data_IF_578598720829
#
_entry.id   IF_578598720829
#
_cell.length_a   1.000
_cell.length_b   1.000
_cell.length_c   1.000
_cell.angle_alpha   90.00
_cell.angle_beta   90.00
_cell.angle_gamma   90.00
#
_symmetry.space_group_name_H-M   'P 1'
#
loop_
_entity.id
_entity.type
_entity.pdbx_description
1 polymer ?
#
# COMPACT_ATOMS: atom_id res chain seq x y z
N UNK A 1 4.59 17.00 2.76
CA UNK A 1 3.48 16.18 2.04
C UNK A 1 2.96 17.22 0.47
N UNK A 2 2.95 18.52 0.62
CA UNK A 2 2.12 18.46 -0.27
C UNK A 2 3.05 18.39 -2.03
N UNK A 3 4.10 18.11 -1.75
CA UNK A 3 4.65 17.58 -3.17
C UNK A 3 4.55 15.68 -3.10
N UNK A 4 4.84 15.02 -2.29
CA UNK A 4 4.15 13.64 -2.54
C UNK A 4 3.04 13.43 -2.91
N UNK A 5 1.70 13.88 -2.54
CA UNK A 5 0.32 13.82 -2.59
C UNK A 5 0.71 13.45 -4.43
N UNK A 6 0.71 14.03 -5.59
CA UNK A 6 0.67 13.71 -6.78
C UNK A 6 0.84 12.40 -7.46
N UNK A 7 1.70 11.73 -6.64
CA UNK A 7 2.21 10.50 -7.21
C UNK A 7 1.58 9.11 -6.29
N UNK A 8 1.48 9.59 -5.10
CA UNK A 8 0.42 8.69 -5.10
C UNK A 8 -0.89 8.66 -4.54
N UNK A 9 -1.48 9.70 -5.22
CA UNK A 9 -3.20 10.12 -5.54
C UNK A 9 -3.50 10.48 -6.53
N UNK A 10 -4.32 10.84 -7.04
CA UNK A 10 -5.11 11.34 -8.34
C UNK A 10 -6.30 12.93 -7.76
N UNK A 11 -6.06 13.26 -6.69
CA UNK A 11 -6.39 14.37 -5.86
C UNK A 11 -5.64 15.44 -6.49
N UNK A 12 -6.31 16.60 -6.85
CA UNK A 12 -5.75 17.40 -8.24
C UNK A 12 -4.98 18.86 -7.59
N UNK A 13 -4.07 18.44 -7.18
CA UNK A 13 -2.80 19.30 -6.26
C UNK A 13 -1.41 19.46 -7.28
N UNK A 14 -1.28 20.67 -7.26
CA UNK A 14 0.02 20.49 -7.70
C UNK A 14 1.44 20.47 -6.73
N UNK A 15 1.96 19.82 -6.89
CA UNK A 15 3.32 19.31 -6.33
C UNK A 15 4.64 19.48 -7.59
N UNK A 16 5.76 19.65 -6.67
CA UNK A 16 7.05 19.50 -7.24
C UNK A 16 7.71 18.21 -7.26
N UNK A 17 7.96 17.76 -8.17
CA UNK A 17 8.79 16.42 -8.46
C UNK A 17 10.32 16.57 -7.52
N UNK A 18 10.87 17.18 -7.49
CA UNK A 18 12.05 17.65 -7.37
C UNK A 18 11.92 17.40 -5.90
N UNK A 19 11.20 18.54 -4.90
CA UNK A 19 10.77 18.43 -3.55
C UNK A 19 10.28 16.98 -2.98
N UNK A 20 9.55 15.85 -3.91
CA UNK A 20 8.36 15.03 -2.91
C UNK A 20 9.81 13.71 -2.85
N UNK A 21 10.83 14.01 -3.41
CA UNK A 21 11.92 13.01 -2.70
C UNK A 21 12.48 13.49 -1.55
N UNK A 22 12.08 14.88 -1.08
CA UNK A 22 12.40 15.40 0.71
C UNK A 22 11.17 15.35 1.77
N UNK A 23 9.87 14.58 1.38
CA UNK A 23 9.26 14.40 1.80
C UNK A 23 8.75 13.34 2.37
N UNK A 24 9.53 12.20 2.09
CA UNK A 24 9.11 10.72 1.81
C UNK A 24 8.77 10.32 3.45
N UNK A 25 9.39 11.10 4.66
CA UNK A 25 8.48 11.35 5.99
C UNK A 25 7.41 11.16 6.05
N UNK A 26 6.11 11.70 4.96
CA UNK A 26 5.08 12.22 5.15
C UNK A 26 4.13 10.99 4.66
N UNK A 27 4.46 9.81 4.14
CA UNK A 27 4.20 8.72 3.74
C UNK A 27 2.68 8.44 4.39
N UNK A 28 3.15 8.23 5.84
CA UNK A 28 2.08 7.98 6.43
C UNK A 28 0.56 8.88 6.49
N UNK A 29 1.28 10.15 6.52
CA UNK A 29 0.18 11.31 6.48
C UNK A 29 -0.12 11.23 5.31
N UNK A 30 -0.37 10.71 3.61
CA UNK A 30 -1.11 9.99 2.68
C UNK A 30 -1.89 9.27 3.19
N UNK A 31 -1.99 8.78 4.09
CA UNK A 31 -3.04 7.75 4.58
C UNK A 31 -4.44 8.04 5.14
N UNK A 32 -4.34 9.49 5.51
CA UNK A 32 -5.28 10.35 5.85
C UNK A 32 -6.45 10.99 4.49
N UNK A 33 -5.47 11.27 3.35
CA UNK A 33 -5.48 11.50 2.02
C UNK A 33 -6.81 10.81 1.55
N UNK A 34 -5.97 9.29 1.44
CA UNK A 34 -6.56 8.58 0.50
C UNK A 34 -7.75 7.69 1.31
N UNK A 35 -7.51 7.57 2.40
CA UNK A 35 -8.47 6.87 3.28
C UNK A 35 -10.05 7.73 3.79
N UNK A 36 -10.10 9.07 3.36
CA UNK A 36 -10.85 9.98 4.03
C UNK A 36 -12.11 9.33 3.49
N UNK A 37 -12.33 9.73 2.46
CA UNK A 37 -13.55 9.81 1.64
C UNK A 37 -13.88 7.85 1.65
N UNK A 38 -13.34 6.93 1.75
CA UNK A 38 -13.74 5.48 1.50
C UNK A 38 -14.16 5.20 3.06
N UNK A 39 -13.25 5.72 4.03
CA UNK A 39 -13.75 5.43 5.62
C UNK A 39 -14.88 6.49 5.50
N UNK A 40 -15.48 7.63 5.17
CA UNK A 40 -16.78 8.26 5.49
C UNK A 40 -17.70 7.26 4.45
N UNK A 41 -17.87 6.60 3.43
CA UNK A 41 -18.49 5.43 2.67
C UNK A 41 -18.48 4.82 3.77
N UNK A 42 -17.94 4.19 4.38
CA UNK A 42 -18.39 3.18 5.56
C UNK A 42 -19.28 3.62 6.87
N UNK A 43 -18.53 4.30 7.39
CA UNK A 43 -19.35 5.25 8.36
C UNK A 43 -20.73 5.82 8.00
N UNK A 44 -21.24 6.45 7.13
CA UNK A 44 -22.17 6.93 6.58
C UNK A 44 -23.22 5.21 6.37
N UNK A 45 -22.64 4.00 6.43
CA UNK A 45 -23.59 2.33 5.87
C UNK A 45 -24.23 2.73 4.86
N UNK A 46 -23.98 3.12 4.15
CA UNK A 46 -24.43 3.45 2.78
C UNK A 46 -24.58 2.24 2.30
N UNK A 47 -26.06 1.67 1.40
CA UNK A 47 -25.97 0.46 0.61
C UNK A 47 -24.65 -0.14 -0.62
N UNK A 48 -24.41 -0.78 -0.27
CA UNK A 48 -22.49 -1.10 -1.14
C UNK A 48 -21.65 -0.55 -0.68
N UNK A 49 -21.98 -0.57 1.10
CA UNK A 49 -20.78 0.68 1.37
C UNK A 49 -19.22 0.04 1.25
N UNK A 50 -19.34 -1.23 1.25
CA UNK A 50 -18.02 -2.14 1.34
C UNK A 50 -17.54 -1.92 -0.19
N UNK A 51 -18.27 -2.15 -1.04
CA UNK A 51 -17.56 -1.86 -2.60
C UNK A 51 -17.69 -0.40 -2.93
N UNK A 52 -18.44 0.23 -2.36
CA UNK A 52 -18.31 1.87 -2.82
C UNK A 52 -16.60 2.26 -2.29
N UNK A 53 -16.41 1.89 -0.77
CA UNK A 53 -15.26 2.59 -0.50
C UNK A 53 -13.99 1.92 -1.05
N UNK A 54 -13.73 0.57 -1.84
CA UNK A 54 -13.11 -0.10 -2.22
C UNK A 54 -12.88 0.90 -3.25
N UNK A 55 -14.28 1.27 -4.10
CA UNK A 55 -14.21 2.28 -5.53
C UNK A 55 -13.30 3.24 -5.04
N UNK A 56 -14.05 3.96 -4.23
CA UNK A 56 -13.41 5.76 -3.89
C UNK A 56 -12.09 5.42 -3.94
N UNK A 57 -11.59 4.49 -2.85
CA UNK A 57 -10.33 4.55 -2.40
C UNK A 57 -9.08 4.42 -4.03
N UNK A 58 -9.47 3.32 -4.80
CA UNK A 58 -9.16 3.71 -6.33
C UNK A 58 -9.17 4.47 -6.86
N UNK A 59 -10.51 5.35 -7.00
CA UNK A 59 -9.99 6.38 -7.66
C UNK A 59 -9.74 7.73 -7.34
N UNK A 60 -8.90 7.64 -6.06
CA UNK A 60 -8.74 8.30 -5.42
C UNK A 60 -7.00 7.78 -5.46
N UNK A 61 -5.95 6.76 -5.00
CA UNK A 61 -4.99 6.58 -5.32
C UNK A 61 -4.87 6.37 -7.42
N UNK A 62 -5.88 6.39 -7.90
CA UNK A 62 -5.73 6.28 -9.51
C UNK A 62 -5.46 4.67 -10.13
N UNK A 63 -5.46 4.28 -9.54
CA UNK A 63 -5.10 2.49 -9.72
C UNK A 63 -3.63 2.29 -9.62
N UNK A 64 -2.91 2.94 -9.08
CA UNK A 64 -1.61 2.81 -9.18
C UNK A 64 -1.21 1.53 -8.95
N UNK A 65 -1.50 1.36 -7.72
CA UNK A 65 -0.98 0.17 -6.91
C UNK A 65 -1.40 -0.89 -7.41
N UNK A 66 -2.57 -0.86 -7.73
CA UNK A 66 -3.43 -2.59 -8.37
C UNK A 66 -2.60 -2.44 -9.60
N UNK A 67 -2.17 -1.75 -10.62
CA UNK A 67 -1.13 -1.39 -11.77
C UNK A 67 0.22 -2.30 -11.50
N UNK A 68 0.57 -1.75 -10.19
CA UNK A 68 1.86 -2.46 -9.88
C UNK A 68 2.25 -3.98 -9.21
N UNK A 69 0.73 -4.05 -8.54
CA UNK A 69 0.08 -5.76 -8.03
C UNK A 69 0.04 -6.49 -8.85
N UNK A 70 -0.11 -6.08 -10.23
CA UNK A 70 -0.86 -7.04 -11.57
C UNK A 70 0.70 -7.15 -11.65
N UNK A 71 1.50 -6.62 -12.35
CA UNK A 71 2.99 -6.31 -13.31
C UNK A 71 4.21 -7.61 -12.10
N UNK A 72 3.40 -7.03 -10.77
CA UNK A 72 4.55 -8.01 -9.80
C UNK A 72 3.89 -9.18 -9.60
N UNK A 73 3.10 -9.91 -9.68
CA UNK A 73 2.22 -10.87 -9.61
C UNK A 73 2.82 -11.31 -11.21
N UNK A 74 2.56 -11.37 -12.10
CA UNK A 74 2.96 -12.16 -13.76
C UNK A 74 4.31 -12.23 -13.43
N UNK A 75 5.37 -11.24 -12.82
CA UNK A 75 6.84 -11.08 -12.36
C UNK A 75 6.97 -12.73 -11.79
N UNK A 76 6.13 -12.91 -10.76
CA UNK A 76 6.33 -13.56 -9.64
C UNK A 76 6.37 -14.30 -10.15
N UNK A 77 5.35 -15.46 -10.96
CA UNK A 77 4.64 -16.32 -11.65
C UNK A 77 5.79 -17.00 -12.58
N UNK A 78 6.35 -16.03 -13.41
CA UNK A 78 7.29 -16.76 -14.15
C UNK A 78 8.45 -17.85 -13.36
N UNK A 79 8.63 -18.70 -13.79
CA UNK A 79 9.54 -19.86 -13.05
C UNK A 79 11.18 -19.57 -13.60
N UNK A 80 12.24 -19.97 -12.90
CA UNK A 80 13.37 -20.01 -13.67
C UNK A 80 14.19 -18.28 -13.34
N UNK A 81 15.02 -17.95 -14.13
CA UNK A 81 15.94 -16.96 -14.00
C UNK A 81 15.56 -15.33 -13.61
N UNK A 82 15.85 -15.04 -13.36
CA UNK A 82 15.29 -13.51 -12.43
C UNK A 82 15.15 -13.13 -13.41
N UNK A 83 15.84 -12.01 -14.50
CA UNK A 83 15.72 -11.73 -16.08
C UNK A 83 14.34 -11.78 -16.56
N UNK A 84 13.67 -13.28 -16.60
CA UNK A 84 12.57 -13.99 -17.52
C UNK A 84 11.77 -13.24 -16.65
N UNK A 85 11.47 -13.01 -14.73
CA UNK A 85 10.77 -12.50 -14.20
C UNK A 85 10.64 -11.03 -14.55
N UNK A 86 11.32 -10.30 -14.35
CA UNK A 86 11.79 -9.12 -14.48
C UNK A 86 11.13 -8.10 -16.09
N UNK A 87 11.37 -9.51 -16.99
CA UNK A 87 10.67 -9.10 -18.25
C UNK A 87 9.18 -9.16 -18.31
N UNK A 88 8.87 -10.48 -17.40
CA UNK A 88 7.33 -10.41 -17.99
C UNK A 88 6.32 -9.39 -16.57
N UNK A 89 7.12 -8.60 -15.63
CA UNK A 89 6.50 -7.59 -14.77
C UNK A 89 6.54 -6.25 -16.01
N UNK A 90 7.40 -6.18 -16.76
CA UNK A 90 7.57 -4.78 -18.14
C UNK A 90 6.50 -5.21 -19.14
N UNK A 91 5.95 -6.53 -19.75
CA UNK A 91 5.38 -6.63 -20.50
C UNK A 91 4.03 -5.88 -20.49
N UNK A 92 4.01 -5.40 -21.53
CA UNK A 92 2.49 -4.38 -21.72
C UNK A 92 1.41 -4.78 -21.74
N UNK A 93 0.78 -6.43 -21.96
CA UNK A 93 -0.24 -7.10 -21.46
C UNK A 93 0.16 -7.66 -20.14
N UNK A 94 -1.23 -7.51 -19.77
CA UNK A 94 -1.41 -7.76 -18.00
C UNK A 94 -1.74 -9.54 -18.86
N UNK A 95 -0.91 -10.32 -17.52
CA UNK A 95 -1.19 -11.77 -17.34
C UNK A 95 -2.59 -12.75 -16.79
N UNK A 96 -2.45 -13.25 -16.64
CA UNK A 96 -3.12 -14.49 -16.22
C UNK A 96 -2.80 -14.20 -14.81
N UNK A 97 -1.92 -14.45 -14.21
CA UNK A 97 -1.74 -14.05 -13.03
C UNK A 97 -1.55 -12.95 -12.37
N UNK A 98 -0.98 -11.49 -12.89
CA UNK A 98 -1.78 -10.13 -12.25
C UNK A 98 -3.29 -9.81 -12.48
N UNK A 99 -3.97 -10.33 -13.41
CA UNK A 99 -5.41 -10.61 -13.44
C UNK A 99 -5.93 -11.08 -12.10
N UNK A 100 -5.67 -12.41 -11.62
CA UNK A 100 -5.66 -13.14 -10.38
C UNK A 100 -5.47 -12.62 -9.29
N UNK A 101 -4.53 -11.82 -8.99
CA UNK A 101 -3.87 -11.41 -7.93
C UNK A 101 -4.86 -9.99 -8.02
N UNK A 102 -5.62 -9.31 -8.83
CA UNK A 102 -5.49 -7.90 -8.87
C UNK A 102 -7.55 -8.44 -8.07
N UNK A 103 -8.04 -9.67 -8.97
CA UNK A 103 -9.40 -10.13 -8.51
C UNK A 103 -9.12 -10.50 -7.04
N UNK A 104 -8.67 -11.31 -6.92
CA UNK A 104 -8.40 -11.84 -5.03
C UNK A 104 -8.46 -10.60 -4.14
N UNK A 105 -7.47 -9.80 -4.60
CA UNK A 105 -7.12 -8.45 -3.51
C UNK A 105 -8.69 -7.84 -3.80
N UNK A 106 -9.45 -7.45 -4.62
CA UNK A 106 -10.29 -6.50 -4.70
C UNK A 106 -11.11 -7.51 -3.66
N UNK A 107 -11.41 -8.50 -4.00
CA UNK A 107 -12.34 -9.35 -3.40
C UNK A 107 -12.15 -9.48 -1.63
N UNK A 108 -11.34 -9.86 -1.38
CA UNK A 108 -10.75 -9.84 0.01
C UNK A 108 -10.72 -8.63 0.79
N UNK A 109 -10.76 -7.71 -0.22
CA UNK A 109 -10.75 -6.07 0.41
C UNK A 109 -12.29 -6.26 0.89
N UNK A 110 -13.11 -6.30 0.09
CA UNK A 110 -14.63 -6.25 0.32
C UNK A 110 -15.30 -7.08 1.08
N UNK A 111 -14.99 -8.42 1.04
CA UNK A 111 -15.32 -9.20 2.07
C UNK A 111 -14.83 -8.99 3.59
N UNK A 112 -13.36 -8.61 3.87
CA UNK A 112 -13.14 -8.00 4.89
C UNK A 112 -13.84 -6.84 5.55
N UNK A 113 -14.02 -5.88 4.44
CA UNK A 113 -14.54 -4.47 5.14
C UNK A 113 -16.13 -4.53 5.33
N UNK A 114 -16.71 -5.86 5.24
CA UNK A 114 -17.83 -6.20 6.24
C UNK A 114 -18.62 -6.65 7.23
N UNK A 115 -16.77 -7.10 8.02
CA UNK A 115 -16.54 -7.91 9.12
C UNK A 115 -15.70 -7.00 9.67
N UNK A 116 -15.17 -5.51 9.90
CA UNK A 116 -14.22 -4.86 10.41
C UNK A 116 -15.39 -3.52 10.52
N UNK A 117 -14.76 -2.74 11.43
CA UNK A 117 -14.87 -1.12 11.62
C UNK A 117 -14.55 -0.32 10.63
N UNK A 118 -15.76 0.93 10.77
CA UNK A 118 -15.17 1.86 9.23
C UNK A 118 -13.79 2.11 9.65
N UNK A 119 -13.09 2.13 11.01
CA UNK A 119 -11.40 2.91 11.05
C UNK A 119 -10.86 1.92 10.38
N UNK A 120 -10.81 0.59 10.24
CA UNK A 120 -9.63 -0.48 9.66
C UNK A 120 -9.47 0.13 8.53
N UNK A 121 -10.04 0.58 7.66
CA UNK A 121 -9.75 1.21 6.38
C UNK A 121 -8.12 2.15 6.20
N UNK A 122 -8.64 2.94 6.88
CA UNK A 122 -7.37 3.78 8.02
C UNK A 122 -6.40 3.36 8.37
N UNK A 123 -6.50 2.13 9.18
CA UNK A 123 -5.19 1.17 9.66
C UNK A 123 -4.48 0.67 8.53
N UNK A 124 -5.37 0.54 7.50
CA UNK A 124 -5.19 -0.71 6.31
C UNK A 124 -4.23 0.32 5.12
N UNK A 125 -4.97 1.51 4.81
CA UNK A 125 -4.11 2.74 4.61
C UNK A 125 -2.62 3.08 5.06
N UNK A 126 -2.92 3.16 6.44
CA UNK A 126 -1.70 3.63 7.35
C UNK A 126 -0.45 2.49 6.65
N UNK A 127 -0.71 1.54 7.63
CA UNK A 127 0.45 0.37 6.84
C UNK A 127 0.74 0.54 5.96
N UNK A 128 -0.41 0.54 4.71
CA UNK A 128 0.13 0.40 3.70
C UNK A 128 1.19 1.59 3.21
N UNK A 129 1.08 2.80 3.74
CA UNK A 129 2.01 3.78 3.76
C UNK A 129 3.46 3.53 4.18
N UNK A 130 3.04 2.93 5.58
CA UNK A 130 4.46 2.52 6.02
C UNK A 130 5.15 1.64 5.31
N UNK A 131 4.50 0.48 5.09
CA UNK A 131 5.18 -0.92 4.77
C UNK A 131 6.37 -0.51 3.02
N UNK A 132 5.16 0.63 2.32
CA UNK A 132 6.33 1.43 1.13
C UNK A 132 7.62 2.52 1.47
N UNK A 133 7.19 3.05 2.84
CA UNK A 133 8.35 3.66 3.22
C UNK A 133 9.95 2.83 3.62
N UNK A 134 9.06 2.02 4.21
CA UNK A 134 10.12 0.40 4.74
C UNK A 134 10.82 -0.13 3.21
N UNK A 135 9.51 -0.06 2.20
CA UNK A 135 10.15 -0.47 1.17
C UNK A 135 11.55 -0.03 0.40
N UNK A 136 11.08 1.67 0.33
CA UNK A 136 12.34 1.97 0.15
C UNK A 136 13.33 2.70 0.90
N UNK A 137 13.43 2.20 2.08
CA UNK A 137 14.73 2.02 2.81
C UNK A 137 15.37 0.99 2.61
N UNK A 138 15.18 -0.07 2.03
CA UNK A 138 16.21 -1.37 2.19
C UNK A 138 16.98 -1.12 0.99
N UNK A 139 16.79 0.69 0.07
CA UNK A 139 17.76 1.13 -0.64
C UNK A 139 18.94 -0.11 -1.71
N UNK A 140 17.41 -0.80 -2.15
CA UNK A 140 17.96 -2.00 -3.65
C UNK A 140 17.08 -1.15 -4.74
N UNK A 141 17.37 -0.60 -5.61
CA UNK A 141 16.70 -0.14 -6.73
C UNK A 141 16.39 -1.15 -7.64
N UNK A 142 15.09 -1.68 -8.23
CA UNK A 142 15.42 -2.21 -9.34
C UNK A 142 15.46 -1.64 -11.15
N UNK A 143 16.39 -1.17 -11.64
CA UNK A 143 16.91 -0.32 -12.56
C UNK A 143 16.48 1.05 -12.52
N UNK A 144 16.44 2.07 -13.37
CA UNK A 144 16.14 3.54 -13.07
C UNK A 144 14.27 3.71 -13.16
N UNK A 145 14.32 4.25 -12.47
CA UNK A 145 12.86 4.86 -12.09
C UNK A 145 12.53 5.37 -11.06
N UNK A 146 11.18 5.92 -11.20
CA UNK A 146 10.72 6.20 -9.65
C UNK A 146 10.60 5.62 -8.12
N UNK A 147 10.69 4.59 -7.79
CA UNK A 147 11.42 4.03 -6.78
C UNK A 147 12.81 4.06 -6.41
N UNK A 148 13.84 4.20 -7.64
CA UNK A 148 15.32 4.00 -7.51
C UNK A 148 15.38 6.00 -6.80
N UNK A 149 14.70 7.10 -7.59
CA UNK A 149 14.65 8.49 -7.32
C UNK A 149 14.59 8.30 -5.86
N UNK A 150 13.31 7.80 -5.56
CA UNK A 150 12.76 8.21 -3.95
C UNK A 150 13.94 7.77 -2.90
N UNK A 151 14.68 6.28 -3.90
CA UNK A 151 15.31 5.15 -2.54
C UNK A 151 16.62 6.29 -2.44
N UNK A 152 17.32 7.39 -3.46
CA UNK A 152 18.19 7.60 -3.43
C UNK A 152 18.26 8.94 -1.88
N UNK A 153 17.22 9.49 -1.90
CA UNK A 153 17.16 10.62 -0.69
C UNK A 153 16.52 9.81 0.62
N UNK A 154 15.97 8.38 0.60
CA UNK A 154 15.52 8.17 1.79
C UNK A 154 16.84 8.06 2.88
N UNK A 155 17.01 8.04 3.94
CA UNK A 155 17.58 8.46 5.31
C UNK A 155 17.05 8.28 6.23
N UNK A 156 17.67 7.86 7.45
CA UNK A 156 17.51 7.56 9.04
C UNK A 156 16.63 8.61 9.24
N UNK A 157 16.71 9.89 9.25
CA UNK A 157 15.99 11.41 9.14
C UNK A 157 14.69 10.57 9.02
N UNK A 158 14.29 10.74 7.63
CA UNK A 158 12.92 10.24 6.80
C UNK A 158 12.26 9.41 7.54
N UNK A 159 13.25 8.44 7.79
CA UNK A 159 12.51 6.78 8.03
C UNK A 159 11.80 7.10 9.65
N UNK A 160 12.75 7.62 10.47
CA UNK A 160 12.22 8.19 12.07
C UNK A 160 11.62 8.83 12.12
N UNK A 161 10.95 10.29 11.30
CA UNK A 161 9.66 11.07 10.84
C UNK A 161 8.65 10.45 10.36
N UNK A 162 8.02 8.98 9.11
CA UNK A 162 7.83 8.14 8.87
C UNK A 162 7.37 7.63 10.29
N UNK A 163 7.91 6.82 10.87
CA UNK A 163 7.56 6.22 11.76
C UNK A 163 7.22 6.53 13.50
N UNK A 164 7.43 8.41 13.41
CA UNK A 164 7.19 8.73 14.34
C UNK A 164 5.28 9.33 13.71
N UNK A 165 5.18 9.50 12.92
CA UNK A 165 3.81 10.42 12.09
C UNK A 165 2.84 8.91 12.19
N UNK A 166 3.52 8.05 11.40
CA UNK A 166 2.81 6.60 11.87
C UNK A 166 2.19 6.41 13.62
N UNK A 167 3.03 6.72 14.29
CA UNK A 167 2.73 6.46 15.96
C UNK A 167 1.58 7.11 16.23
N UNK A 168 2.06 8.53 15.65
CA UNK A 168 1.34 9.23 16.25
C UNK A 168 -0.55 9.27 15.37
N UNK A 169 -0.65 9.01 14.08
CA UNK A 169 -1.93 8.72 13.91
C UNK A 169 -2.47 7.41 14.16
N UNK A 170 -1.70 6.20 14.61
CA UNK A 170 -2.18 5.06 15.24
C UNK A 170 -2.69 5.14 16.40
N UNK A 171 -2.09 6.23 17.02
CA UNK A 171 -2.53 6.09 18.97
C UNK A 171 -3.93 6.72 19.33
N UNK A 172 -4.36 7.72 18.22
CA UNK A 172 -6.09 7.43 18.57
C UNK A 172 -6.84 6.95 18.73
N UNK A 173 -6.24 6.10 17.48
CA UNK A 173 -7.54 4.83 17.30
C UNK A 173 -7.23 3.78 18.13
N UNK A 174 -5.97 3.57 18.95
CA UNK A 174 -5.84 2.21 19.93
C UNK A 174 -6.47 2.86 21.21
N UNK A 175 -5.94 4.22 21.51
CA UNK A 175 -6.53 4.69 22.36
C UNK A 175 -8.31 4.26 22.62
N UNK A 176 -8.97 4.53 21.72
CA UNK A 176 -10.73 4.68 21.51
C UNK A 176 -10.87 2.66 21.31
N UNK A 177 -9.95 2.52 20.46
CA UNK A 177 -9.88 0.68 20.82
C UNK A 177 -9.00 0.04 20.41
N UNK A 178 -8.91 -1.12 21.47
CA UNK A 178 -7.09 -1.31 21.72
C UNK A 178 -6.96 -2.46 20.81
N UNK A 179 -8.11 -3.30 20.39
CA UNK A 179 -7.93 -4.08 19.26
C UNK A 179 -7.72 -3.32 17.89
N UNK A 180 -7.40 -2.33 17.82
CA UNK A 180 -6.63 -1.76 16.81
C UNK A 180 -5.33 -2.00 16.89
N UNK A 181 -4.60 -2.69 17.70
CA UNK A 181 -3.28 -3.28 17.48
C UNK A 181 -3.04 -4.62 16.65
N UNK A 182 -3.95 -4.96 16.51
CA UNK A 182 -3.73 -6.29 15.87
C UNK A 182 -3.92 -5.89 14.41
N UNK A 183 -4.35 -4.92 13.59
CA UNK A 183 -3.82 -3.91 12.19
C UNK A 183 -2.57 -3.89 12.46
N UNK A 184 -1.79 -3.93 13.08
CA UNK A 184 0.12 -3.90 13.25
C UNK A 184 0.34 -5.26 12.70
N UNK A 185 -0.02 -6.76 12.80
CA UNK A 185 0.19 -7.44 12.02
C UNK A 185 0.04 -7.66 10.93
N UNK A 186 -0.70 -6.57 10.25
CA UNK A 186 -0.77 -6.57 8.68
C UNK A 186 0.47 -6.44 7.53
N UNK A 187 2.07 -5.52 8.93
CA UNK A 187 2.88 -5.33 8.40
C UNK A 187 3.77 -6.26 8.02
N UNK A 188 3.44 -7.74 7.98
CA UNK A 188 3.79 -8.68 8.22
C UNK A 188 3.71 -9.29 6.18
N UNK A 189 2.85 -8.78 6.22
CA UNK A 189 2.56 -9.09 4.54
C UNK A 189 2.78 -8.03 4.09
N UNK A 190 3.20 -6.68 4.34
CA UNK A 190 4.13 -5.94 3.56
C UNK A 190 5.46 -6.10 3.62
N UNK A 191 6.17 -6.95 4.76
CA UNK A 191 7.43 -7.46 4.98
C UNK A 191 7.67 -8.83 4.24
N UNK A 192 6.62 -9.62 3.85
CA UNK A 192 6.53 -10.60 2.98
C UNK A 192 6.83 -10.51 1.41
N UNK A 193 5.98 -9.00 0.97
CA UNK A 193 5.59 -8.48 -0.08
C UNK A 193 7.13 -8.42 -0.79
N UNK A 194 7.93 -7.30 0.09
CA UNK A 194 9.72 -7.01 0.33
C UNK A 194 10.46 -7.81 0.09
N UNK A 195 10.33 -8.98 0.83
CA UNK A 195 11.15 -10.11 0.68
C UNK A 195 10.77 -10.92 -0.80
N UNK A 196 9.42 -10.91 -0.78
CA UNK A 196 9.23 -11.40 -2.35
C UNK A 196 9.72 -10.70 -3.41
N UNK A 197 9.84 -9.31 -3.25
CA UNK A 197 10.23 -8.62 -4.51
C UNK A 197 11.64 -9.03 -4.33
N UNK A 198 12.41 -9.15 -3.44
CA UNK A 198 13.84 -8.91 -3.57
C UNK A 198 14.27 -10.16 -3.70
N UNK A 199 13.85 -11.36 -3.24
CA UNK A 199 14.13 -12.67 -3.73
C UNK A 199 13.78 -13.01 -5.33
N UNK A 200 12.95 -12.44 -5.88
CA UNK A 200 12.29 -12.26 -7.03
C UNK A 200 12.93 -11.62 -8.45
N UNK A 201 12.95 -10.57 -8.10
CA UNK A 201 13.89 -9.29 -8.54
C UNK A 201 14.93 -8.66 -8.49
N UNK A 202 15.18 -8.64 -7.02
CA UNK A 202 16.95 -8.56 -6.44
C UNK A 202 16.88 -6.66 -6.13
N UNK A 203 15.48 -6.45 -6.48
CA UNK A 203 15.49 -4.86 -6.05
C UNK A 203 14.40 -4.65 -6.17
N UNK A 204 13.59 -3.42 -6.05
CA UNK A 204 12.64 -2.55 -5.78
C UNK A 204 12.14 -1.71 -6.89
N UNK A 205 10.95 -1.97 -7.41
CA UNK A 205 10.81 -0.63 -8.69
C UNK A 205 9.58 0.25 -8.30
N UNK A 206 8.85 0.64 -9.03
CA UNK A 206 7.48 1.46 -8.69
C UNK A 206 6.10 0.22 -8.33
N UNK A 207 6.53 -0.84 -9.43
CA UNK A 207 5.23 -2.19 -9.03
C UNK A 207 5.83 -2.87 -8.05
N UNK A 208 6.87 -3.16 -7.82
CA UNK A 208 6.60 -3.77 -6.06
C UNK A 208 6.19 -2.89 -5.01
N UNK A 209 6.70 -1.16 -5.00
CA UNK A 209 6.20 -0.67 -3.99
C UNK A 209 4.50 -0.65 -4.28
N UNK A 210 3.84 -0.80 -5.61
CA UNK A 210 2.37 -0.83 -5.69
C UNK A 210 2.18 -2.17 -4.77
N UNK A 211 2.81 -3.34 -5.11
CA UNK A 211 2.81 -4.46 -4.43
C UNK A 211 2.39 -4.52 -2.95
N UNK A 212 3.55 -4.38 -2.55
CA UNK A 212 3.48 -4.21 -0.99
C UNK A 212 2.45 -3.36 -0.42
N UNK A 213 2.32 -2.18 -0.95
CA UNK A 213 0.76 -1.29 -0.83
C UNK A 213 -0.46 -2.51 -0.59
N UNK A 214 -0.50 -2.57 -1.91
CA UNK A 214 -1.84 -3.69 -2.21
C UNK A 214 -2.03 -5.25 -0.71
N UNK A 215 -1.03 -5.76 -1.19
CA UNK A 215 -0.63 -6.62 -0.18
C UNK A 215 -0.65 -6.42 1.49
N UNK A 216 -0.22 -5.39 1.87
CA UNK A 216 -0.03 -4.63 3.09
C UNK A 216 -1.56 -4.54 3.58
N UNK A 217 -2.28 -3.53 2.64
CA UNK A 217 -3.73 -3.11 2.74
C UNK A 217 -4.61 -4.37 3.31
N UNK A 218 -4.36 -5.30 2.19
CA UNK A 218 -5.86 -6.32 2.15
C UNK A 218 -5.05 -7.04 3.22
N UNK A 219 -4.07 -7.79 3.89
CA UNK A 219 -3.63 -8.21 5.03
C UNK A 219 -3.90 -7.87 6.43
N UNK A 220 -3.62 -6.27 6.40
CA UNK A 220 -4.20 -5.48 7.66
C UNK A 220 -5.68 -5.84 7.86
N UNK A 221 -6.63 -5.45 6.60
CA UNK A 221 -8.04 -5.61 7.21
C UNK A 221 -8.57 -7.36 7.40
N UNK A 222 -7.23 -8.16 6.28
CA UNK A 222 -7.68 -9.69 6.39
C UNK A 222 -7.92 -10.05 8.22
N UNK A 223 -5.92 -9.86 8.93
CA UNK A 223 -6.15 -9.77 10.11
C UNK A 223 -7.36 -8.89 11.11
N UNK A 224 -7.35 -7.62 10.79
CA UNK A 224 -8.55 -7.54 11.73
C UNK A 224 -9.85 -7.96 11.90
N UNK A 225 -10.05 -8.43 10.32
CA UNK A 225 -11.38 -9.21 10.06
C UNK A 225 -11.14 -10.87 10.51
N UNK A 226 -10.40 -11.76 10.79
CA UNK A 226 -10.49 -12.35 11.68
C UNK A 226 -10.28 -12.47 13.03
N UNK A 227 -9.39 -11.52 13.80
CA UNK A 227 -9.52 -11.12 14.88
C UNK A 227 -10.90 -10.72 15.50
N UNK A 228 -11.43 -9.80 14.78
CA UNK A 228 -13.05 -9.41 15.11
C UNK A 228 -13.95 -10.47 14.98
N UNK A 229 -13.44 -11.65 15.05
CA UNK A 229 -14.14 -13.07 15.01
C UNK A 229 -13.53 -13.33 16.82
N UNK A 230 -13.11 -13.25 17.22
CA UNK A 230 -12.35 -13.73 18.67
C UNK A 230 -12.15 -13.10 19.88
N UNK A 231 -12.79 -11.52 19.47
CA UNK A 231 -12.87 -10.37 20.52
C UNK A 231 -14.32 -9.62 20.43
#
# INVERSE_FOLDING_TARGET
>A
MRNLLPFLTRVPIKGDFEKAREELWAFPLVALVSSALPTLVLYLRLPLSNVLAVIALYFTIGLLHLDGLADFADGVMVKGERERKIKAMKDVNTGIAGLFAVVMVLLLQVYSLGLVPFYALLLAELNSKLAMLLALATKKPLGQGLGAYFMEKIDNGQLLGGLVFYAILLAPVVVYEQNALVSLLGLAFGGYAIKAALGNFGGINGDCLGAVAEVTRTGTLLVMAFAGQWI
#
